data_IF_233669451656
#
_entry.id   IF_233669451656
#
_cell.length_a   1.000
_cell.length_b   1.000
_cell.length_c   1.000
_cell.angle_alpha   90.00
_cell.angle_beta   90.00
_cell.angle_gamma   90.00
#
_symmetry.space_group_name_H-M   'P 1'
#
loop_
_entity.id
_entity.type
_entity.pdbx_description
1 polymer ?
#
# COMPACT_ATOMS: atom_id res chain seq x y z
N UNK A 1 54.71 9.63 -5.57
CA UNK A 1 53.21 9.73 -5.26
C UNK A 1 53.00 11.18 -6.26
N UNK A 2 53.92 12.32 -6.28
CA UNK A 2 53.25 13.31 -7.78
C UNK A 2 53.14 12.48 -8.98
N UNK A 3 53.30 11.80 -9.79
CA UNK A 3 53.21 11.36 -10.78
C UNK A 3 51.72 10.75 -11.55
N UNK A 4 51.22 10.76 -10.55
CA UNK A 4 50.00 9.49 -10.43
C UNK A 4 48.37 10.59 -10.53
N UNK A 5 48.85 11.80 -9.89
CA UNK A 5 47.85 12.91 -9.99
C UNK A 5 47.49 13.99 -10.94
N UNK A 6 48.17 13.80 -12.01
CA UNK A 6 48.53 14.15 -13.29
C UNK A 6 47.70 12.90 -14.09
N UNK A 7 47.53 12.20 -13.63
CA UNK A 7 46.64 11.08 -14.62
C UNK A 7 45.41 10.82 -14.41
N UNK A 8 44.88 11.70 -13.34
CA UNK A 8 43.27 11.33 -12.59
C UNK A 8 42.67 12.92 -13.16
N UNK A 9 43.62 13.98 -13.28
CA UNK A 9 42.81 15.26 -13.84
C UNK A 9 41.57 15.29 -14.90
N UNK A 10 42.65 14.91 -16.29
CA UNK A 10 41.45 14.64 -17.14
C UNK A 10 40.31 14.03 -17.39
N UNK A 11 40.89 12.70 -16.56
CA UNK A 11 39.57 11.34 -16.36
C UNK A 11 38.12 12.03 -15.28
N UNK A 12 38.57 12.78 -14.76
CA UNK A 12 37.62 13.45 -13.67
C UNK A 12 36.99 14.57 -14.28
N UNK A 13 37.70 15.33 -15.13
CA UNK A 13 37.03 16.70 -16.31
C UNK A 13 36.19 15.99 -17.37
N UNK A 14 36.16 14.89 -17.98
CA UNK A 14 35.56 13.87 -18.58
C UNK A 14 34.54 13.29 -17.73
N UNK A 15 34.66 13.45 -16.64
CA UNK A 15 33.66 12.31 -16.12
C UNK A 15 32.55 13.65 -15.38
N UNK A 16 32.83 14.82 -15.12
CA UNK A 16 31.92 15.68 -15.29
C UNK A 16 31.51 16.52 -15.86
N UNK A 17 32.03 16.47 -17.35
CA UNK A 17 31.48 16.72 -18.44
C UNK A 17 30.45 15.68 -19.02
N UNK A 18 30.96 14.38 -18.69
CA UNK A 18 29.41 13.59 -19.04
C UNK A 18 28.35 13.42 -17.64
N UNK A 19 28.37 13.98 -16.68
CA UNK A 19 27.26 14.07 -15.90
C UNK A 19 26.66 15.38 -15.98
N UNK A 20 27.38 17.02 -17.26
CA UNK A 20 26.59 18.04 -17.40
C UNK A 20 26.11 17.74 -18.48
N UNK A 21 26.34 16.93 -19.47
CA UNK A 21 26.03 16.47 -20.57
C UNK A 21 24.83 15.43 -20.80
N UNK A 22 24.95 14.30 -19.59
CA UNK A 22 23.53 13.59 -18.83
C UNK A 22 22.72 14.74 -18.27
N UNK A 23 22.97 15.47 -17.78
CA UNK A 23 21.62 16.38 -17.02
C UNK A 23 21.26 17.37 -18.40
N UNK A 24 21.79 17.68 -19.30
CA UNK A 24 21.50 18.47 -20.56
C UNK A 24 20.70 17.18 -21.31
N UNK A 25 21.20 16.57 -21.53
CA UNK A 25 20.48 15.44 -22.55
C UNK A 25 18.97 15.15 -21.83
N UNK A 26 18.83 15.00 -20.44
CA UNK A 26 17.77 15.01 -19.76
C UNK A 26 16.96 16.16 -19.83
N UNK A 27 17.63 17.32 -20.11
CA UNK A 27 16.60 18.63 -20.17
C UNK A 27 16.20 18.96 -21.59
N UNK A 28 17.39 18.19 -22.41
CA UNK A 28 16.60 18.34 -23.58
C UNK A 28 15.66 17.15 -24.09
N UNK A 29 16.04 16.07 -23.19
CA UNK A 29 14.94 15.02 -23.67
C UNK A 29 13.16 15.25 -22.68
N UNK A 30 13.41 16.17 -21.10
CA UNK A 30 12.47 16.56 -20.91
C UNK A 30 11.32 18.06 -22.21
N UNK A 31 12.56 18.03 -22.77
CA UNK A 31 11.49 19.27 -23.95
C UNK A 31 10.78 18.56 -24.76
N UNK A 32 11.24 17.15 -25.28
CA UNK A 32 10.87 15.99 -26.16
C UNK A 32 9.40 15.03 -25.65
N UNK A 33 9.08 15.37 -24.26
CA UNK A 33 8.47 14.61 -24.04
C UNK A 33 6.78 15.26 -24.10
N UNK A 34 6.58 15.36 -25.53
CA UNK A 34 5.00 15.18 -26.01
C UNK A 34 4.09 14.31 -25.02
N UNK A 35 3.46 14.25 -23.53
CA UNK A 35 3.01 13.72 -23.52
C UNK A 35 1.63 13.34 -24.08
N UNK A 36 1.10 12.59 -24.40
CA UNK A 36 0.19 12.11 -25.20
C UNK A 36 -1.37 13.02 -24.44
N UNK A 37 -1.21 14.54 -25.38
CA UNK A 37 -2.54 15.12 -25.07
C UNK A 37 -3.95 14.06 -24.98
N UNK A 38 -4.00 13.51 -26.16
CA UNK A 38 -4.52 12.60 -26.57
C UNK A 38 -5.17 11.23 -25.72
N UNK A 39 -4.24 11.31 -24.98
CA UNK A 39 -4.62 9.75 -24.10
C UNK A 39 -5.58 11.04 -22.98
N UNK A 40 -5.78 11.93 -22.16
CA UNK A 40 -6.63 12.70 -21.81
C UNK A 40 -7.65 13.34 -22.50
N UNK A 41 -8.14 13.65 -23.43
CA UNK A 41 -8.55 14.19 -24.36
C UNK A 41 -10.34 13.37 -24.39
N UNK A 42 -9.91 12.08 -23.89
CA UNK A 42 -11.07 11.60 -23.68
C UNK A 42 -11.92 11.65 -22.27
N UNK A 43 -11.52 12.24 -21.83
CA UNK A 43 -12.00 12.58 -20.40
C UNK A 43 -13.49 13.44 -20.57
N UNK A 44 -14.28 13.50 -20.13
CA UNK A 44 -15.61 13.74 -19.91
C UNK A 44 -16.23 13.94 -18.37
N UNK A 45 -15.77 15.15 -17.71
CA UNK A 45 -16.16 15.78 -16.40
C UNK A 45 -17.40 15.65 -16.42
N UNK A 46 -18.50 15.68 -15.05
CA UNK A 46 -19.57 15.87 -14.67
C UNK A 46 -21.01 15.06 -15.69
N UNK A 47 -20.95 14.69 -16.73
CA UNK A 47 -21.76 13.48 -17.49
C UNK A 47 -21.96 12.30 -16.61
N UNK A 48 -23.24 12.51 -15.80
CA UNK A 48 -23.43 10.72 -15.22
C UNK A 48 -24.31 10.19 -16.11
N UNK A 49 -24.30 8.63 -16.54
CA UNK A 49 -25.46 8.20 -17.17
C UNK A 49 -25.09 6.17 -17.03
N UNK A 50 -25.96 5.65 -17.05
CA UNK A 50 -26.33 4.54 -16.95
C UNK A 50 -26.70 3.86 -15.84
N UNK A 51 -26.50 2.64 -15.68
CA UNK A 51 -26.89 1.69 -14.13
C UNK A 51 -26.30 1.86 -13.25
N UNK A 52 -24.73 2.57 -12.98
CA UNK A 52 -24.21 2.42 -12.05
C UNK A 52 -23.03 1.56 -12.09
N UNK A 53 -23.10 0.89 -13.24
CA UNK A 53 -21.95 -0.45 -13.40
C UNK A 53 -20.84 0.12 -14.06
N UNK A 54 -19.60 -0.97 -14.51
CA UNK A 54 -18.99 -0.97 -15.31
C UNK A 54 -19.23 0.05 -16.49
N UNK A 55 -19.47 0.46 -17.47
CA UNK A 55 -19.58 0.95 -18.74
C UNK A 55 -20.03 1.58 -18.50
N UNK A 56 -21.07 2.01 -17.46
CA UNK A 56 -21.92 3.28 -16.76
C UNK A 56 -20.95 4.65 -16.30
N UNK A 57 -21.11 5.99 -16.59
CA UNK A 57 -20.59 6.80 -17.06
C UNK A 57 -20.79 7.23 -15.07
N UNK A 58 -20.07 7.53 -14.37
CA UNK A 58 -19.68 8.78 -12.79
C UNK A 58 -20.17 9.67 -13.12
N UNK A 59 -19.10 10.49 -14.28
CA UNK A 59 -19.20 12.06 -14.31
C UNK A 59 -17.77 12.24 -13.61
N UNK A 60 -17.37 11.38 -12.72
CA UNK A 60 -16.10 11.34 -11.98
C UNK A 60 -15.00 10.86 -12.78
N UNK A 61 -13.72 11.29 -12.10
CA UNK A 61 -12.52 11.55 -13.57
C UNK A 61 -11.47 11.61 -12.17
N UNK A 62 -11.19 10.70 -11.80
CA UNK A 62 -9.89 10.83 -10.45
C UNK A 62 -8.50 10.00 -10.77
N UNK A 63 -7.33 10.79 -10.38
CA UNK A 63 -6.36 10.53 -10.82
C UNK A 63 -5.90 9.73 -9.57
N UNK A 64 -5.27 8.70 -9.35
CA UNK A 64 -4.48 7.82 -8.73
C UNK A 64 -3.35 7.74 -8.64
N UNK A 65 -2.64 8.36 -7.35
CA UNK A 65 -1.42 8.18 -7.10
C UNK A 65 -0.68 6.88 -6.36
N UNK A 66 0.12 6.41 -6.45
CA UNK A 66 -0.07 4.92 -6.10
C UNK A 66 -0.41 4.08 -6.44
N UNK A 67 -1.50 4.15 -7.40
CA UNK A 67 -2.03 3.23 -8.21
C UNK A 67 -1.84 1.22 -8.68
N UNK A 68 -0.42 1.60 -8.61
CA UNK A 68 0.56 0.65 -9.02
C UNK A 68 0.78 -0.39 -7.37
N UNK A 69 0.70 0.26 -6.59
CA UNK A 69 0.61 -0.93 -5.06
C UNK A 69 -0.16 -1.81 -5.09
N UNK A 70 -0.25 -1.68 -3.71
CA UNK A 70 -1.29 -3.25 -3.16
C UNK A 70 -2.88 -2.37 -2.84
N UNK A 71 -2.68 -1.34 -2.19
CA UNK A 71 -4.12 -0.64 -1.75
C UNK A 71 -4.97 0.11 -3.04
N UNK A 72 -3.78 0.62 -3.97
CA UNK A 72 -4.33 1.08 -5.45
C UNK A 72 -4.53 0.57 -6.36
N UNK A 73 -4.30 -1.09 -6.56
CA UNK A 73 -5.14 -1.80 -7.20
C UNK A 73 -6.12 -2.08 -6.97
N UNK A 74 -6.94 -2.12 -5.60
CA UNK A 74 -8.35 -2.17 -5.32
C UNK A 74 -8.88 -1.23 -5.16
N UNK A 75 -8.47 0.27 -4.85
CA UNK A 75 -9.50 1.75 -4.95
C UNK A 75 -9.62 1.85 -6.60
N UNK A 76 -8.52 1.24 -7.66
CA UNK A 76 -8.63 1.39 -8.88
C UNK A 76 -10.11 0.58 -9.59
N UNK A 77 -9.90 -0.48 -9.05
CA UNK A 77 -11.17 -1.45 -9.08
C UNK A 77 -12.26 -1.20 -8.78
N UNK A 78 -12.39 -0.32 -7.68
CA UNK A 78 -13.65 -0.06 -6.73
C UNK A 78 -13.94 1.37 -7.77
N UNK A 79 -13.44 2.16 -7.87
CA UNK A 79 -13.63 3.51 -9.02
C UNK A 79 -14.07 2.78 -10.27
N UNK A 80 -13.19 1.95 -10.93
CA UNK A 80 -13.53 1.43 -12.53
C UNK A 80 -15.09 0.70 -12.48
N UNK A 81 -15.25 -0.14 -11.33
CA UNK A 81 -16.04 -0.89 -11.66
C UNK A 81 -17.58 0.22 -11.54
N UNK A 82 -17.46 1.32 -11.15
CA UNK A 82 -18.52 2.29 -10.38
C UNK A 82 -18.61 2.86 -11.90
N UNK A 83 -17.72 2.85 -12.94
CA UNK A 83 -17.59 3.84 -14.30
C UNK A 83 -17.11 5.04 -14.02
N UNK A 84 -16.11 5.29 -12.67
CA UNK A 84 -15.15 6.56 -12.86
C UNK A 84 -14.30 6.08 -13.82
N UNK A 85 -13.77 7.38 -14.27
CA UNK A 85 -12.37 7.75 -15.02
C UNK A 85 -11.51 7.79 -13.98
N UNK A 86 -10.30 6.64 -14.82
CA UNK A 86 -9.02 6.66 -13.51
C UNK A 86 -7.80 6.59 -14.53
N UNK A 87 -7.09 8.16 -14.45
CA UNK A 87 -6.01 8.92 -14.77
C UNK A 87 -4.57 8.16 -13.52
N UNK A 88 -3.88 7.20 -13.76
CA UNK A 88 -2.88 6.18 -13.05
C UNK A 88 -1.63 6.50 -13.74
N UNK A 89 -1.04 7.88 -12.91
CA UNK A 89 0.19 8.30 -13.15
C UNK A 89 1.41 7.15 -12.28
N UNK A 90 2.03 6.51 -13.27
CA UNK A 90 2.78 5.52 -12.71
C UNK A 90 4.81 5.52 -12.84
N UNK A 91 5.28 5.38 -12.16
CA UNK A 91 6.79 5.60 -12.46
C UNK A 91 7.48 3.70 -12.45
N UNK A 92 6.92 2.99 -12.04
CA UNK A 92 7.47 1.29 -12.35
C UNK A 92 7.40 1.13 -13.58
N UNK A 93 7.72 -0.52 -13.99
CA UNK A 93 7.53 -1.29 -14.96
C UNK A 93 6.00 -0.96 -15.63
N UNK A 94 5.84 -0.83 -16.36
CA UNK A 94 4.74 -0.60 -17.69
C UNK A 94 4.15 -1.87 -17.14
N UNK A 95 4.23 -3.18 -17.40
CA UNK A 95 3.64 -4.80 -17.06
C UNK A 95 2.69 -4.66 -16.10
N UNK A 96 3.36 -3.76 -14.83
CA UNK A 96 2.64 -3.50 -13.94
C UNK A 96 1.32 -2.71 -13.45
N UNK A 97 1.25 -1.58 -14.56
CA UNK A 97 0.41 -0.99 -14.77
C UNK A 97 -0.91 -1.46 -15.61
N UNK A 98 -0.47 -2.36 -16.94
CA UNK A 98 -1.02 -3.19 -17.97
C UNK A 98 -2.13 -3.66 -16.95
N UNK A 99 -2.22 -4.30 -15.82
CA UNK A 99 -2.55 -5.19 -14.57
C UNK A 99 -4.07 -4.86 -14.96
N UNK A 100 -4.15 -3.31 -14.46
CA UNK A 100 -5.13 -2.19 -14.27
C UNK A 100 -5.75 -2.32 -15.12
N UNK A 101 -5.72 -2.06 -16.40
CA UNK A 101 -6.42 -1.52 -17.53
C UNK A 101 -7.72 -2.72 -17.61
N UNK A 102 -7.75 -3.81 -17.18
CA UNK A 102 -8.33 -4.69 -17.15
C UNK A 102 -9.73 -4.93 -16.00
N UNK A 103 -9.49 -3.77 -15.15
CA UNK A 103 -10.59 -3.55 -14.53
C UNK A 103 -11.51 -2.33 -14.72
N UNK A 104 -11.02 -1.44 -16.14
CA UNK A 104 -12.28 -0.68 -16.59
C UNK A 104 -12.45 -1.14 -17.80
N UNK A 105 -13.72 0.00 -18.23
CA UNK A 105 -13.97 -0.25 -19.91
C UNK A 105 -13.25 0.54 -20.50
N UNK A 106 -12.97 0.14 -22.02
CA UNK A 106 -12.48 0.46 -22.83
C UNK A 106 -12.44 2.67 -22.65
N UNK A 107 -11.34 2.81 -22.61
CA UNK A 107 -11.12 4.49 -21.97
C UNK A 107 -11.65 5.10 -21.02
N UNK A 108 -11.53 3.89 -19.82
CA UNK A 108 -12.15 4.18 -18.32
C UNK A 108 -10.47 4.28 -17.86
N UNK A 109 -10.00 3.61 -18.10
CA UNK A 109 -8.40 3.12 -16.99
C UNK A 109 -7.30 4.01 -18.23
N UNK A 110 -6.71 5.61 -18.00
CA UNK A 110 -5.58 6.10 -19.09
C UNK A 110 -4.02 6.00 -17.83
N UNK A 111 -3.45 5.18 -18.25
CA UNK A 111 -2.08 5.03 -17.84
C UNK A 111 -0.96 6.34 -18.30
N UNK A 112 -0.59 7.06 -17.33
CA UNK A 112 0.29 8.11 -17.72
C UNK A 112 2.04 7.59 -17.54
N UNK A 113 2.53 7.23 -18.65
CA UNK A 113 3.87 6.69 -18.21
C UNK A 113 5.24 7.82 -18.02
N UNK A 114 6.44 7.23 -17.07
CA UNK A 114 7.41 8.15 -17.23
C UNK A 114 7.25 9.04 -16.05
N UNK A 115 6.01 8.90 -15.18
CA UNK A 115 5.76 9.97 -13.81
C UNK A 115 6.87 9.59 -13.09
N UNK A 116 7.49 11.22 -12.37
CA UNK A 116 8.72 10.87 -11.13
C UNK A 116 7.72 11.75 -10.30
N UNK A 117 8.24 11.47 -9.53
CA UNK A 117 7.93 12.18 -7.65
C UNK A 117 8.46 13.56 -7.63
N UNK A 118 9.39 14.29 -8.42
CA UNK A 118 10.32 15.29 -8.08
C UNK A 118 9.89 16.00 -9.32
N UNK A 119 8.97 15.52 -10.26
CA UNK A 119 8.56 16.36 -11.10
C UNK A 119 6.86 17.07 -11.26
N UNK A 120 7.00 17.87 -10.97
CA UNK A 120 5.98 19.15 -10.86
C UNK A 120 5.36 19.42 -11.92
N UNK A 121 5.47 19.16 -13.23
CA UNK A 121 5.15 19.62 -14.14
C UNK A 121 4.13 18.13 -15.01
N UNK A 122 4.42 17.37 -14.84
CA UNK A 122 3.85 16.21 -15.35
C UNK A 122 2.88 15.31 -14.03
N UNK A 123 3.08 16.12 -12.45
CA UNK A 123 1.95 15.95 -11.51
C UNK A 123 0.82 16.82 -12.00
N UNK A 124 1.07 18.03 -12.51
CA UNK A 124 0.23 19.34 -12.60
C UNK A 124 -0.28 18.38 -14.21
N UNK A 125 0.00 17.48 -14.47
CA UNK A 125 -0.82 17.26 -16.26
C UNK A 125 -1.54 16.12 -15.80
N UNK A 126 -1.14 15.66 -14.81
CA UNK A 126 -1.70 14.10 -14.23
C UNK A 126 -3.10 14.42 -13.78
N UNK A 127 -3.49 15.51 -12.98
CA UNK A 127 -4.38 16.21 -12.01
C UNK A 127 -5.29 17.68 -13.00
N UNK A 128 -4.84 18.12 -14.19
CA UNK A 128 -5.35 19.07 -15.48
C UNK A 128 -6.83 18.43 -15.27
N UNK A 129 -7.62 17.49 -15.29
CA UNK A 129 -8.68 17.02 -15.93
C UNK A 129 -9.49 16.54 -14.68
N UNK A 130 -9.21 16.30 -14.08
CA UNK A 130 -8.90 15.42 -12.83
C UNK A 130 -10.10 16.29 -12.06
N UNK A 131 -11.41 15.62 -11.15
CA UNK A 131 -12.08 15.33 -10.04
C UNK A 131 -11.79 15.79 -8.90
N UNK A 132 -10.90 14.27 -8.82
CA UNK A 132 -10.47 13.46 -7.75
C UNK A 132 -9.54 13.17 -7.70
N UNK A 133 -8.49 13.29 -6.70
CA UNK A 133 -7.07 13.05 -6.76
C UNK A 133 -6.80 12.20 -5.25
N UNK A 134 -6.24 11.03 -5.62
CA UNK A 134 -6.32 10.10 -4.50
C UNK A 134 -4.41 9.94 -4.21
N UNK A 135 -4.16 10.27 -3.18
CA UNK A 135 -3.23 9.79 -3.16
C UNK A 135 -2.83 8.20 -1.80
N UNK A 136 -1.98 7.44 -2.65
CA UNK A 136 -1.40 6.15 -1.91
C UNK A 136 0.12 5.99 -1.87
N UNK A 137 0.58 7.07 -2.23
CA UNK A 137 1.81 6.98 -2.10
C UNK A 137 2.57 7.04 -1.03
N UNK A 138 3.21 6.13 -0.57
CA UNK A 138 3.72 5.88 0.17
C UNK A 138 4.59 4.92 0.75
N UNK A 139 5.82 4.71 1.65
CA UNK A 139 6.98 3.80 1.41
C UNK A 139 7.25 3.26 2.88
N UNK A 140 6.81 1.83 3.18
CA UNK A 140 7.57 1.61 4.36
C UNK A 140 8.74 1.08 4.80
N UNK A 141 9.77 1.16 4.04
CA UNK A 141 11.14 1.28 4.25
C UNK A 141 12.18 1.97 2.97
N UNK A 142 13.06 2.85 4.04
CA UNK A 142 13.98 4.08 2.58
C UNK A 142 14.34 3.16 1.72
N UNK A 143 14.63 4.29 0.52
CA UNK A 143 15.22 4.15 -0.69
C UNK A 143 16.50 4.69 -0.22
N UNK A 144 17.66 4.54 -1.11
CA UNK A 144 18.69 5.16 -1.54
C UNK A 144 18.65 6.24 -1.61
N UNK A 145 17.76 6.55 -2.76
CA UNK A 145 17.22 7.98 -3.72
C UNK A 145 16.17 8.52 -2.89
N UNK A 146 15.09 8.14 -2.13
CA UNK A 146 14.13 8.76 -1.72
C UNK A 146 13.85 8.09 -0.17
N UNK A 147 13.96 9.30 1.05
CA UNK A 147 13.74 9.35 2.51
C UNK A 147 12.22 9.37 2.68
N UNK A 148 12.41 9.20 3.75
CA UNK A 148 10.68 9.15 4.54
C UNK A 148 9.96 10.70 4.31
N UNK A 149 10.43 11.51 4.47
CA UNK A 149 10.72 12.73 4.70
C UNK A 149 10.12 13.27 3.28
N UNK A 150 10.76 13.09 1.93
CA UNK A 150 10.46 13.15 0.91
C UNK A 150 9.60 12.51 0.18
N UNK A 151 8.86 11.31 0.82
CA UNK A 151 7.83 10.65 0.16
C UNK A 151 6.78 10.69 1.21
N UNK A 152 6.41 10.73 2.41
CA UNK A 152 5.38 11.02 3.50
C UNK A 152 5.43 12.94 3.62
N UNK A 153 6.33 13.44 4.07
CA UNK A 153 6.43 15.04 4.21
C UNK A 153 5.89 15.69 3.36
N UNK A 154 7.04 16.31 2.22
CA UNK A 154 7.24 16.82 1.49
C UNK A 154 6.48 16.55 -0.04
N UNK A 155 6.22 15.19 -0.80
CA UNK A 155 5.50 15.08 -1.69
C UNK A 155 3.93 15.41 -0.96
N UNK A 156 3.12 14.73 0.06
CA UNK A 156 1.80 15.23 0.35
C UNK A 156 1.31 16.94 0.28
N UNK A 157 2.68 17.31 0.82
CA UNK A 157 2.35 18.90 0.96
C UNK A 157 2.47 19.57 -0.70
N UNK A 158 3.26 18.98 -1.67
CA UNK A 158 3.07 19.52 -3.41
C UNK A 158 2.08 19.12 -3.31
N UNK A 159 1.57 17.28 -3.76
CA UNK A 159 0.55 17.30 -4.02
C UNK A 159 -0.82 18.10 -3.84
N UNK A 160 -0.90 18.66 -2.38
CA UNK A 160 -2.25 19.38 -1.89
C UNK A 160 -2.22 20.83 -2.35
N UNK A 161 -0.84 21.67 -2.54
CA UNK A 161 -0.68 22.91 -3.31
C UNK A 161 -1.22 22.90 -5.04
N UNK A 162 -0.48 21.63 -5.40
CA UNK A 162 -1.13 21.51 -7.08
C UNK A 162 -2.08 21.00 -7.52
N UNK A 163 -3.16 20.25 -6.40
CA UNK A 163 -4.42 20.21 -6.52
C UNK A 163 -5.18 21.35 -5.92
N UNK A 164 -4.71 22.34 -4.92
CA UNK A 164 -5.66 23.62 -4.49
C UNK A 164 -5.41 24.66 -5.95
N UNK A 165 -4.18 24.61 -6.57
CA UNK A 165 -3.54 25.44 -7.84
C UNK A 165 -5.09 24.77 -8.78
N UNK A 166 -5.43 23.24 -8.85
CA UNK A 166 -6.15 23.20 -10.36
C UNK A 166 -7.55 23.31 -9.75
N UNK A 167 -8.47 23.86 -10.69
CA UNK A 167 -9.81 24.49 -10.49
C UNK A 167 -11.03 23.52 -10.27
N UNK A 168 -10.29 22.39 -10.97
CA UNK A 168 -11.50 21.26 -10.63
C UNK A 168 -11.26 20.18 -10.06
N UNK A 169 -10.27 20.45 -9.12
CA UNK A 169 -10.04 19.26 -8.05
C UNK A 169 -11.27 19.79 -7.13
N UNK A 170 -12.00 18.72 -6.67
CA UNK A 170 -12.98 18.85 -5.65
C UNK A 170 -13.14 18.32 -4.52
N UNK A 171 -12.34 17.09 -4.63
CA UNK A 171 -11.98 16.02 -3.22
C UNK A 171 -10.01 15.65 -4.00
N UNK A 172 -9.97 15.62 -2.66
CA UNK A 172 -8.32 14.81 -2.44
C UNK A 172 -8.14 14.09 -1.18
N UNK A 173 -8.00 12.81 -1.49
CA UNK A 173 -8.12 11.47 -0.47
C UNK A 173 -6.70 11.34 -0.39
N UNK A 174 -6.44 11.78 1.04
CA UNK A 174 -4.85 10.95 1.47
C UNK A 174 -4.70 9.63 2.11
N UNK A 175 -3.84 9.05 1.85
CA UNK A 175 -4.04 7.96 3.19
C UNK A 175 -2.55 8.09 3.73
N UNK A 176 -2.77 7.78 5.39
CA UNK A 176 -2.11 8.04 6.41
C UNK A 176 -1.41 6.07 7.08
N UNK A 177 -1.50 6.87 8.35
CA UNK A 177 -1.62 5.87 9.13
C UNK A 177 -2.45 5.72 10.08
N UNK A 178 -2.85 4.69 11.13
CA UNK A 178 -3.31 4.80 12.47
C UNK A 178 -1.84 5.01 13.45
N UNK A 179 -2.08 6.07 14.46
CA UNK A 179 -1.14 6.49 15.36
C UNK A 179 0.09 7.25 15.33
N UNK A 180 -0.35 7.69 13.91
CA UNK A 180 0.97 8.65 13.39
C UNK A 180 0.90 10.05 14.22
N UNK A 181 1.94 10.21 14.72
CA UNK A 181 1.61 10.82 15.43
C UNK A 181 3.62 11.82 15.27
N UNK A 182 3.32 12.99 15.46
CA UNK A 182 4.91 13.83 15.69
C UNK A 182 5.81 13.26 16.31
N UNK A 183 4.98 12.75 17.58
CA UNK A 183 6.32 12.46 19.10
C UNK A 183 6.90 10.60 18.98
N UNK A 184 5.98 10.20 17.86
CA UNK A 184 6.85 8.47 17.31
C UNK A 184 7.62 7.90 17.70
N UNK A 185 8.15 7.07 17.70
CA UNK A 185 9.52 6.72 17.95
C UNK A 185 10.38 6.32 16.97
N UNK A 186 9.40 5.26 15.49
CA UNK A 186 9.46 5.61 14.21
C UNK A 186 10.21 7.02 13.48
N UNK A 187 10.28 6.78 12.53
CA UNK A 187 10.68 7.97 11.76
C UNK A 187 9.51 8.45 10.55
N UNK A 188 9.59 6.84 10.20
CA UNK A 188 8.13 6.73 9.23
C UNK A 188 6.60 7.43 9.73
N UNK A 189 6.42 6.98 10.89
CA UNK A 189 4.96 7.09 11.67
C UNK A 189 5.44 8.99 11.94
N UNK A 190 6.18 9.38 12.41
CA UNK A 190 6.68 11.05 12.21
C UNK A 190 6.26 11.98 11.18
N UNK A 191 6.94 11.03 9.91
CA UNK A 191 7.06 11.89 8.56
C UNK A 191 5.94 11.75 7.75
N UNK A 192 4.73 10.76 8.33
CA UNK A 192 3.19 10.90 8.09
C UNK A 192 2.60 11.12 8.71
N UNK A 193 2.80 12.30 10.13
CA UNK A 193 2.23 12.76 10.80
C UNK A 193 2.34 14.62 10.82
N UNK A 194 3.84 14.79 9.63
CA UNK A 194 3.96 15.65 9.54
C UNK A 194 3.06 16.11 7.99
N UNK A 195 3.13 15.15 7.15
CA UNK A 195 2.43 15.16 5.90
C UNK A 195 1.01 15.53 5.71
N UNK A 196 0.21 14.75 7.31
CA UNK A 196 -1.32 15.11 7.33
C UNK A 196 -1.49 16.46 7.53
N UNK A 197 -0.24 17.17 8.47
CA UNK A 197 -0.55 18.16 9.15
C UNK A 197 -0.56 19.26 7.55
N UNK A 198 0.73 18.57 6.85
CA UNK A 198 0.74 19.85 5.64
C UNK A 198 -0.65 19.35 4.44
N UNK A 199 -0.96 18.87 4.52
CA UNK A 199 -2.08 18.51 3.64
C UNK A 199 -3.32 18.84 4.25
N UNK A 200 -3.54 19.00 5.60
CA UNK A 200 -4.36 19.44 6.13
C UNK A 200 -4.36 20.98 6.41
N UNK A 201 -3.34 21.63 6.24
CA UNK A 201 -3.37 23.13 6.43
C UNK A 201 -3.68 23.84 4.46
N UNK A 202 -2.84 23.06 3.82
CA UNK A 202 -2.86 23.71 2.53
C UNK A 202 -4.25 23.05 1.46
N UNK A 203 -4.85 21.98 1.79
CA UNK A 203 -6.06 21.53 1.28
C UNK A 203 -7.29 20.80 2.66
N UNK A 204 -8.31 22.21 3.08
CA UNK A 204 -8.86 22.25 4.24
C UNK A 204 -9.75 20.97 4.27
N UNK A 205 -10.24 20.44 2.63
CA UNK A 205 -11.51 19.55 2.47
C UNK A 205 -11.22 18.50 2.46
N UNK A 206 -9.84 18.17 2.43
CA UNK A 206 -8.85 16.77 2.11
C UNK A 206 -9.87 15.67 3.11
N UNK A 207 -10.16 14.19 2.76
CA UNK A 207 -10.40 13.69 3.56
C UNK A 207 -8.73 12.90 3.53
N UNK A 208 -8.89 12.91 4.80
CA UNK A 208 -7.55 12.17 5.34
C UNK A 208 -7.90 10.04 5.82
N UNK A 209 -7.31 9.62 5.27
CA UNK A 209 -7.49 7.85 6.20
C UNK A 209 -6.21 7.65 6.57
N UNK A 210 -6.91 7.00 7.93
CA UNK A 210 -5.94 6.71 9.06
C UNK A 210 -6.06 4.78 8.89
N UNK A 211 -5.61 4.05 8.30
CA UNK A 211 -5.81 2.75 7.80
C UNK A 211 -4.55 2.34 9.01
N UNK A 212 -5.32 1.63 10.07
CA UNK A 212 -4.60 0.17 10.57
C UNK A 212 -3.86 -0.65 9.70
N UNK A 213 -3.20 -1.83 10.04
CA UNK A 213 -2.65 -2.77 9.06
C UNK A 213 -3.58 -3.63 8.31
N UNK A 214 -3.49 -3.19 6.70
CA UNK A 214 -4.36 -3.61 5.78
C UNK A 214 -4.07 -5.17 5.18
N UNK A 215 -4.87 -6.20 5.53
CA UNK A 215 -4.51 -7.70 4.83
C UNK A 215 -5.13 -7.86 3.48
N UNK A 216 -4.77 -8.50 2.86
CA UNK A 216 -5.30 -9.29 1.73
C UNK A 216 -4.18 -10.01 0.50
N UNK A 217 -4.66 -10.61 -0.54
CA UNK A 217 -3.51 -11.19 -1.29
C UNK A 217 -2.03 -11.04 -1.68
N UNK A 218 -2.06 -9.84 -1.69
CA UNK A 218 -0.54 -8.89 -1.87
C UNK A 218 -0.12 -8.17 -1.04
N UNK A 219 -0.77 -8.58 0.49
CA UNK A 219 0.19 -7.64 1.61
C UNK A 219 1.51 -7.50 1.70
N UNK A 220 2.23 -6.82 1.94
CA UNK A 220 3.55 -7.07 3.13
C UNK A 220 3.92 -8.16 4.04
N UNK A 221 2.25 -7.62 5.09
CA UNK A 221 2.60 -8.32 6.52
C UNK A 221 2.41 -9.68 6.52
N UNK A 222 0.99 -10.03 5.94
CA UNK A 222 0.58 -12.01 5.87
C UNK A 222 1.62 -12.05 4.83
N UNK A 223 2.07 -11.58 3.62
CA UNK A 223 3.03 -12.64 3.04
C UNK A 223 4.34 -12.61 3.62
N UNK A 224 5.14 -11.67 4.30
CA UNK A 224 6.62 -11.77 5.31
C UNK A 224 6.19 -12.29 6.72
N UNK A 225 5.68 -12.88 6.99
CA UNK A 225 5.06 -13.70 8.07
C UNK A 225 4.57 -15.13 7.72
N UNK A 226 3.68 -15.41 6.49
CA UNK A 226 3.66 -16.53 5.60
C UNK A 226 5.31 -17.19 5.14
N UNK A 227 6.32 -16.10 4.77
CA UNK A 227 7.27 -16.67 4.35
C UNK A 227 7.97 -16.93 5.41
N UNK A 228 8.28 -16.28 6.24
CA UNK A 228 8.83 -16.97 7.95
C UNK A 228 8.43 -17.88 8.25
N UNK A 229 6.97 -18.47 8.38
CA UNK A 229 6.46 -19.63 9.05
C UNK A 229 6.35 -20.54 7.71
N UNK A 230 6.81 -20.51 6.83
CA UNK A 230 6.90 -21.90 5.62
C UNK A 230 8.02 -22.17 5.55
N UNK A 231 9.07 -21.18 5.75
CA UNK A 231 10.39 -21.53 5.37
C UNK A 231 11.11 -22.03 6.81
N UNK A 232 10.43 -21.95 7.72
CA UNK A 232 11.04 -22.31 9.26
C UNK A 232 11.98 -21.74 9.63
N UNK A 233 12.04 -20.26 8.70
CA UNK A 233 12.68 -19.29 9.48
C UNK A 233 12.26 -18.60 10.70
N UNK A 234 12.49 -18.33 11.95
CA UNK A 234 12.47 -19.06 13.30
C UNK A 234 11.48 -16.77 13.01
N UNK A 235 10.26 -17.26 13.46
CA UNK A 235 9.65 -15.71 13.42
C UNK A 235 9.96 -15.34 14.90
N UNK A 236 10.91 -13.83 14.72
CA UNK A 236 11.19 -13.27 15.53
C UNK A 236 9.78 -12.26 15.89
N UNK A 237 9.38 -12.51 16.91
CA UNK A 237 8.41 -12.02 17.89
C UNK A 237 9.18 -11.10 18.72
N UNK A 238 8.87 -9.58 18.70
CA UNK A 238 9.69 -8.69 19.37
C UNK A 238 9.08 -8.57 20.73
N UNK A 239 9.55 -8.36 21.74
CA UNK A 239 8.62 -8.23 23.06
C UNK A 239 7.57 -8.92 23.20
N UNK A 240 7.59 -10.38 23.13
CA UNK A 240 6.33 -11.15 23.59
C UNK A 240 5.50 -11.29 22.46
N UNK A 241 5.52 -10.05 21.53
CA UNK A 241 4.37 -10.43 20.54
C UNK A 241 2.98 -9.42 20.95
N UNK A 242 2.89 -9.09 21.94
CA UNK A 242 1.65 -8.58 23.37
C UNK A 242 1.39 -7.15 22.02
N UNK A 243 2.19 -6.80 21.13
CA UNK A 243 1.60 -5.61 20.57
C UNK A 243 0.12 -5.90 19.76
N UNK A 244 -0.94 -4.77 19.79
CA UNK A 244 -2.08 -4.84 19.60
C UNK A 244 -1.99 -4.02 18.29
N UNK A 245 -3.21 -5.02 17.10
CA UNK A 245 -3.59 -3.83 16.08
C UNK A 245 -5.22 -4.53 15.36
N UNK A 246 -5.59 -3.42 14.85
CA UNK A 246 -7.10 -3.88 14.05
C UNK A 246 -7.04 -4.01 12.86
N UNK A 247 -6.22 -5.43 12.76
CA UNK A 247 -6.55 -5.59 11.43
C UNK A 247 -7.71 -5.85 10.05
N UNK A 248 -7.57 -5.23 8.83
CA UNK A 248 -9.40 -5.16 8.12
C UNK A 248 -8.83 -5.89 6.90
N UNK A 249 -9.73 -6.15 5.96
CA UNK A 249 -9.77 -6.53 4.19
C UNK A 249 -9.00 -4.87 3.42
N UNK A 250 -8.80 -4.97 2.74
CA UNK A 250 -8.10 -4.20 1.56
C UNK A 250 -9.47 -3.64 0.73
N UNK A 251 -10.86 -4.46 0.54
CA UNK A 251 -11.25 -4.25 -0.29
C UNK A 251 -12.55 -3.47 0.54
N UNK A 252 -12.35 -3.77 1.69
CA UNK A 252 -13.08 -2.55 2.76
C UNK A 252 -12.68 -1.20 2.62
N UNK A 253 -11.31 -0.83 2.68
CA UNK A 253 -10.71 0.36 2.52
C UNK A 253 -10.79 0.85 1.13
N UNK A 254 -10.95 -0.09 -0.08
CA UNK A 254 -11.57 0.54 -1.41
C UNK A 254 -12.54 0.62 -1.43
N UNK A 255 -13.57 0.18 -0.78
CA UNK A 255 -15.10 0.74 -0.67
C UNK A 255 -15.22 1.61 0.10
N UNK A 256 -14.34 1.90 1.14
CA UNK A 256 -14.36 3.39 2.02
C UNK A 256 -13.92 4.39 2.02
N UNK A 257 -13.09 4.23 0.67
CA UNK A 257 -12.62 5.23 -0.49
C UNK A 257 -13.88 5.50 -1.13
N UNK A 258 -14.30 4.91 -1.72
CA UNK A 258 -15.04 5.23 -2.83
C UNK A 258 -16.74 5.51 -2.30
N UNK A 259 -17.09 5.27 -1.14
CA UNK A 259 -18.13 5.55 -0.52
C UNK A 259 -18.21 7.30 0.50
N UNK A 260 -16.56 7.28 0.69
CA UNK A 260 -16.25 9.21 0.82
C UNK A 260 -16.38 9.58 -0.02
N UNK A 261 -16.23 9.22 -1.21
CA UNK A 261 -16.23 10.22 -2.52
C UNK A 261 -17.74 10.50 -3.00
N UNK A 262 -19.01 9.47 -2.61
CA UNK A 262 -19.47 10.10 -2.88
C UNK A 262 -20.32 10.89 -1.35
N UNK A 263 -19.91 10.57 -0.44
CA UNK A 263 -20.66 11.45 0.73
C UNK A 263 -20.49 12.75 0.80
N UNK A 264 -20.71 13.75 0.26
CA UNK A 264 -20.70 15.17 1.30
C UNK A 264 -19.95 15.50 2.19
N UNK A 265 -20.32 14.51 3.27
CA UNK A 265 -19.97 14.81 4.77
C UNK A 265 -18.31 14.32 4.96
N UNK A 266 -18.24 13.73 4.24
CA UNK A 266 -17.07 13.38 4.24
C UNK A 266 -15.59 14.47 3.82
N UNK A 267 -15.85 15.32 3.22
CA UNK A 267 -15.24 16.57 3.30
C UNK A 267 -14.49 17.00 4.25
N UNK A 268 -12.85 17.06 4.48
CA UNK A 268 -12.29 17.86 5.83
C UNK A 268 -12.66 16.48 6.97
N UNK A 269 -12.88 15.21 6.94
CA UNK A 269 -12.87 14.07 7.66
C UNK A 269 -11.54 13.13 8.24
N UNK A 270 -11.38 13.10 9.49
CA UNK A 270 -10.24 12.05 9.40
C UNK A 270 -10.77 10.88 9.72
N UNK A 271 -10.66 9.90 8.92
CA UNK A 271 -11.25 8.75 9.10
C UNK A 271 -10.13 7.29 9.48
N UNK A 272 -10.43 7.10 11.03
CA UNK A 272 -9.55 5.86 11.18
C UNK A 272 -10.22 4.54 10.76
N UNK A 273 -9.46 3.52 10.15
CA UNK A 273 -10.18 2.66 9.35
C UNK A 273 -9.20 1.47 10.19
N UNK A 274 -10.30 0.35 10.68
CA UNK A 274 -9.85 -0.40 12.34
C UNK A 274 -10.93 -1.42 11.77
N UNK A 275 -10.35 -2.81 11.67
CA UNK A 275 -11.21 -4.12 11.65
C UNK A 275 -12.13 -4.27 12.57
N UNK A 276 -12.94 -5.14 12.75
CA UNK A 276 -14.12 -5.56 13.58
C UNK A 276 -13.32 -6.10 14.70
N UNK A 277 -11.94 -6.47 14.78
CA UNK A 277 -11.34 -7.17 15.71
C UNK A 277 -10.23 -6.83 15.71
N UNK A 278 -9.65 -6.89 17.30
CA UNK A 278 -8.67 -6.24 18.14
C UNK A 278 -7.31 -7.43 18.04
N UNK A 279 -6.64 -8.05 17.65
CA UNK A 279 -5.70 -9.12 17.48
C UNK A 279 -4.23 -9.10 18.03
N UNK A 280 -3.55 -10.06 18.77
CA UNK A 280 -2.19 -9.48 19.42
C UNK A 280 -1.27 -10.54 17.97
N UNK A 281 -0.42 -9.48 17.83
CA UNK A 281 0.94 -10.32 16.87
C UNK A 281 1.09 -11.51 17.28
N UNK A 282 0.98 -11.84 18.45
CA UNK A 282 1.48 -13.21 18.67
C UNK A 282 0.13 -14.45 17.84
N UNK A 283 -0.92 -14.11 18.31
CA UNK A 283 -2.44 -14.64 18.15
C UNK A 283 -2.53 -14.97 16.42
N UNK A 284 -2.57 -13.56 15.98
CA UNK A 284 -2.06 -13.61 14.23
C UNK A 284 -1.19 -14.22 14.15
N UNK A 285 0.28 -14.79 13.95
CA UNK A 285 1.54 -15.74 14.32
C UNK A 285 0.56 -16.98 14.11
N UNK A 286 -0.26 -17.52 15.47
CA UNK A 286 -0.85 -18.58 15.75
C UNK A 286 -1.83 -18.90 14.94
N UNK A 287 -2.65 -17.74 14.43
CA UNK A 287 -3.33 -18.26 13.60
C UNK A 287 -3.20 -18.61 11.99
N UNK A 288 -2.03 -17.81 11.95
CA UNK A 288 -1.27 -18.37 10.33
C UNK A 288 -0.62 -19.92 10.65
N UNK A 289 0.09 -20.32 11.54
CA UNK A 289 0.33 -21.61 11.33
C UNK A 289 -0.77 -22.39 11.27
N UNK A 290 -2.00 -22.17 12.72
CA UNK A 290 -3.27 -23.52 12.42
C UNK A 290 -3.70 -23.17 11.38
N UNK A 291 -3.62 -22.31 10.47
CA UNK A 291 -4.52 -22.35 9.24
C UNK A 291 -3.55 -23.02 8.06
N UNK A 292 -2.25 -22.98 8.19
CA UNK A 292 -1.15 -23.52 7.16
C UNK A 292 -0.76 -25.08 7.88
N UNK A 293 -1.92 -25.43 9.05
CA UNK A 293 -1.63 -26.84 9.79
C UNK A 293 -0.19 -27.14 9.86
N UNK A 294 0.85 -26.35 10.27
CA UNK A 294 2.27 -26.44 11.05
C UNK A 294 2.22 -26.94 11.79
N UNK A 295 2.88 -27.46 12.23
CA UNK A 295 3.15 -28.35 13.60
C UNK A 295 4.09 -28.33 14.64
N UNK A 296 5.14 -27.29 14.24
CA UNK A 296 6.23 -26.91 14.63
C UNK A 296 6.23 -25.25 15.02
N UNK A 297 6.38 -24.87 16.37
CA UNK A 297 6.20 -23.97 16.68
C UNK A 297 7.91 -22.81 16.31
N UNK A 298 8.34 -22.46 15.33
CA UNK A 298 9.67 -21.97 15.31
C UNK A 298 9.46 -20.36 16.05
N UNK A 299 8.53 -19.93 16.21
CA UNK A 299 8.67 -18.66 16.99
C UNK A 299 9.66 -18.31 18.37
N UNK A 300 10.52 -17.31 18.00
CA UNK A 300 11.25 -16.91 19.22
C UNK A 300 10.81 -15.45 19.52
N UNK A 301 11.30 -15.48 20.84
CA UNK A 301 11.04 -14.00 21.22
C UNK A 301 12.32 -13.10 21.64
N UNK A 302 12.66 -12.04 21.19
CA UNK A 302 13.42 -11.17 21.24
C UNK A 302 13.43 -10.13 21.81
N UNK A 303 14.18 -9.26 22.69
CA UNK A 303 13.80 -8.11 23.17
C UNK A 303 13.66 -7.30 22.19
N UNK A 304 13.12 -6.18 22.15
CA UNK A 304 13.10 -4.90 21.31
C UNK A 304 14.73 -4.08 20.72
N UNK A 305 15.74 -4.13 21.70
CA UNK A 305 16.67 -3.73 21.50
C UNK A 305 18.14 -4.58 21.10
N UNK A 306 17.68 -5.57 21.12
CA UNK A 306 18.17 -6.54 20.49
C UNK A 306 17.86 -6.68 19.23
N UNK A 307 16.59 -7.20 18.58
CA UNK A 307 16.26 -7.14 17.48
C UNK A 307 16.60 -5.92 16.65
N UNK A 308 16.87 -4.73 16.98
CA UNK A 308 16.88 -3.06 16.48
C UNK A 308 18.69 -3.15 16.40
N UNK A 309 19.74 -3.90 17.22
CA UNK A 309 21.02 -3.77 17.27
C UNK A 309 21.35 -5.04 16.05
N UNK A 310 20.39 -6.22 15.85
CA UNK A 310 21.01 -7.05 14.79
C UNK A 310 20.41 -6.40 13.66
N UNK A 311 19.28 -5.53 13.46
CA UNK A 311 18.75 -4.94 12.05
C UNK A 311 19.75 -3.70 11.53
N UNK A 312 20.35 -2.94 12.95
CA UNK A 312 20.68 -1.57 12.14
C UNK A 312 22.16 -1.54 10.59
N UNK A 313 22.61 -2.87 11.00
CA UNK A 313 23.80 -2.75 9.86
C UNK A 313 22.54 -3.17 8.55
N UNK A 314 21.58 -3.98 8.42
CA UNK A 314 20.95 -3.97 7.24
C UNK A 314 20.36 -2.47 6.67
N UNK A 315 19.85 -1.41 7.51
CA UNK A 315 19.22 -0.62 7.09
C UNK A 315 20.20 0.50 6.78
N UNK A 316 21.72 0.57 7.17
CA UNK A 316 22.59 1.13 7.11
C UNK A 316 23.30 0.80 5.88
N UNK A 317 23.20 -0.42 5.64
CA UNK A 317 23.59 -1.06 4.00
C UNK A 317 22.67 -0.75 3.12
N UNK A 318 21.31 -0.94 3.26
CA UNK A 318 20.37 -0.26 2.56
C UNK A 318 20.29 0.99 1.71
N UNK A 319 20.58 1.66 3.02
CA UNK A 319 21.16 3.57 2.54
C UNK A 319 22.18 3.59 1.35
N UNK A 320 22.96 2.52 1.45
CA UNK A 320 24.12 2.75 0.85
C UNK A 320 24.40 1.78 -0.35
N UNK A 321 24.13 1.00 -0.61
CA UNK A 321 24.05 -0.05 -1.13
C UNK A 321 22.87 -0.18 -2.92
N UNK A 322 22.56 -0.25 -4.00
CA UNK A 322 21.92 -0.42 -5.19
C UNK A 322 20.63 -1.63 -4.17
N UNK A 323 19.63 -1.53 -4.75
CA UNK A 323 18.30 -2.58 -3.90
C UNK A 323 18.52 -3.98 -4.14
N UNK A 324 18.94 -4.19 -3.10
CA UNK A 324 19.24 -5.83 -2.68
C UNK A 324 18.45 -6.80 -2.92
N UNK A 325 18.03 -7.55 -3.20
CA UNK A 325 16.91 -8.78 -2.92
C UNK A 325 16.73 -8.53 -1.80
N UNK A 326 15.29 -8.16 -0.86
CA UNK A 326 14.69 -8.74 0.20
C UNK A 326 14.26 -7.57 1.06
N UNK A 327 12.83 -6.79 0.25
CA UNK A 327 12.14 -6.06 0.82
C UNK A 327 11.00 -6.19 2.16
N UNK A 328 11.55 -7.07 2.69
CA UNK A 328 11.15 -7.39 3.70
C UNK A 328 11.39 -6.15 4.88
N UNK A 329 10.25 -5.57 5.23
CA UNK A 329 10.22 -4.71 6.22
C UNK A 329 10.12 -4.66 7.57
N UNK A 330 9.96 -6.45 8.26
CA UNK A 330 9.82 -6.51 9.39
C UNK A 330 11.30 -6.58 10.31
N UNK A 331 12.67 -6.43 9.19
CA UNK A 331 13.88 -6.62 9.20
C UNK A 331 14.75 -5.31 9.52
N UNK A 332 13.31 -4.23 9.63
CA UNK A 332 14.12 -2.61 9.63
C UNK A 332 13.79 -2.17 11.55
N UNK A 333 15.02 -1.37 11.78
CA UNK A 333 14.84 -1.01 13.06
C UNK A 333 13.62 0.30 13.07
N UNK A 334 13.29 1.12 11.88
CA UNK A 334 12.41 1.50 12.11
C UNK A 334 10.74 0.80 12.01
N UNK A 335 10.29 -0.31 11.43
CA UNK A 335 9.32 -1.15 11.68
C UNK A 335 9.09 -1.87 13.16
N UNK A 336 10.51 -2.04 14.07
CA UNK A 336 10.82 -2.64 15.73
C UNK A 336 10.01 -0.99 16.50
N UNK A 337 10.38 0.31 15.90
CA UNK A 337 10.06 1.12 17.14
C UNK A 337 8.56 1.75 16.03
N UNK A 338 8.31 1.35 15.00
CA UNK A 338 6.87 1.50 14.38
C UNK A 338 5.83 0.52 15.51
N UNK A 339 6.02 -0.64 15.38
CA UNK A 339 5.34 -1.72 16.11
C UNK A 339 5.69 -1.38 17.51
N UNK A 340 6.33 -0.79 18.84
CA UNK A 340 5.70 -0.22 20.12
C UNK A 340 5.17 0.41 20.38
N UNK A 341 4.07 0.94 19.45
CA UNK A 341 2.70 1.14 19.96
C UNK A 341 1.75 0.54 19.58
N UNK A 342 0.68 -0.13 20.20
CA UNK A 342 -0.55 -0.25 19.13
C UNK A 342 -1.31 0.34 18.44
N UNK A 343 -1.15 -0.38 17.56
CA UNK A 343 -2.24 0.15 16.19
C UNK A 343 -3.18 0.12 16.01
N UNK A 344 -4.61 0.90 17.19
CA UNK A 344 -5.68 0.50 17.54
C UNK A 344 -6.60 1.69 17.24
N UNK A 345 -7.98 1.61 16.59
CA UNK A 345 -8.63 2.92 16.41
C UNK A 345 -9.09 4.04 17.50
N UNK A 346 -8.69 4.68 17.56
CA UNK A 346 -9.02 5.69 19.12
C UNK A 346 -10.28 5.75 19.13
N UNK A 347 -11.11 5.52 20.69
CA UNK A 347 -12.44 5.68 20.61
C UNK A 347 -12.80 7.41 19.92
N UNK A 348 -13.98 7.48 19.86
CA UNK A 348 -14.61 8.55 19.41
C UNK A 348 -13.76 9.05 18.23
N UNK A 349 -12.91 7.85 17.29
CA UNK A 349 -12.81 8.56 15.92
C UNK A 349 -13.73 7.85 14.76
N UNK A 350 -14.14 8.74 13.94
CA UNK A 350 -14.75 8.24 12.92
C UNK A 350 -14.43 7.23 12.25
N UNK A 351 -15.11 6.14 11.82
CA UNK A 351 -14.40 5.06 11.11
C UNK A 351 -15.84 4.36 10.34
N UNK A 352 -15.63 3.00 9.99
CA UNK A 352 -16.04 2.23 8.88
C UNK A 352 -17.92 2.32 8.85
N UNK A 353 -18.47 2.45 10.11
CA UNK A 353 -19.68 2.86 10.15
C UNK A 353 -20.00 4.23 9.76
N UNK A 354 -19.18 4.83 10.10
CA UNK A 354 -20.00 6.41 9.28
C UNK A 354 -19.83 6.38 7.84
N UNK A 355 -19.50 5.56 7.54
CA UNK A 355 -19.64 5.50 5.80
C UNK A 355 -20.50 4.15 5.36
N UNK A 356 -21.38 3.97 6.37
CA UNK A 356 -22.09 2.82 5.99
C UNK A 356 -21.69 1.51 5.59
N UNK A 357 -20.43 1.23 6.13
CA UNK A 357 -19.90 0.09 5.69
C UNK A 357 -19.56 -1.47 6.94
N UNK A 358 -19.72 -2.19 6.70
CA UNK A 358 -19.86 -3.04 7.84
C UNK A 358 -18.24 -3.63 7.15
N UNK A 359 -16.87 -3.70 7.88
CA UNK A 359 -15.68 -4.55 7.64
C UNK A 359 -16.11 -5.84 7.85
N UNK A 360 -15.63 -6.60 7.21
CA UNK A 360 -15.06 -8.01 7.50
C UNK A 360 -14.19 -8.59 8.27
N UNK A 361 -14.57 -9.38 9.03
CA UNK A 361 -13.75 -10.43 9.99
C UNK A 361 -12.06 -10.71 9.20
N UNK A 362 -11.36 -10.84 9.36
CA UNK A 362 -10.07 -11.25 8.98
C UNK A 362 -9.98 -13.12 9.55
N UNK A 363 -10.03 -12.82 10.85
CA UNK A 363 -10.24 -14.41 11.63
C UNK A 363 -10.98 -14.91 10.82
N UNK A 364 -11.70 -14.74 10.08
CA UNK A 364 -12.92 -15.89 9.71
C UNK A 364 -13.31 -15.80 8.42
N UNK A 365 -14.00 -16.12 7.25
CA UNK A 365 -14.50 -16.07 6.25
C UNK A 365 -13.68 -15.69 5.08
N UNK A 366 -14.19 -15.09 4.27
CA UNK A 366 -13.22 -14.53 2.93
C UNK A 366 -11.61 -14.37 3.27
N UNK A 367 -11.58 -13.31 3.51
CA UNK A 367 -9.78 -12.90 4.30
C UNK A 367 -8.79 -13.72 4.50
N UNK A 368 -9.32 -14.80 5.12
CA UNK A 368 -8.53 -16.04 5.55
C UNK A 368 -7.92 -16.98 4.56
N UNK A 369 -9.20 -16.86 2.76
CA UNK A 369 -8.63 -17.72 2.01
C UNK A 369 -7.29 -17.50 1.57
N UNK A 370 -6.93 -16.08 1.06
CA UNK A 370 -4.92 -16.17 1.16
C UNK A 370 -4.27 -17.36 1.76
N UNK A 371 -4.09 -17.20 3.12
CA UNK A 371 -3.47 -18.04 4.07
C UNK A 371 -3.64 -19.78 3.86
N UNK A 372 -4.91 -20.12 3.36
CA UNK A 372 -5.18 -21.36 2.86
C UNK A 372 -4.66 -22.01 1.30
N UNK A 373 -4.44 -20.70 0.50
CA UNK A 373 -4.21 -20.94 -0.59
C UNK A 373 -2.21 -21.51 -0.51
N UNK A 374 -1.71 -21.21 0.48
CA UNK A 374 -0.45 -21.31 0.58
C UNK A 374 -0.09 -23.03 1.71
N UNK A 375 -1.22 -23.54 1.53
CA UNK A 375 -0.83 -24.72 2.57
C UNK A 375 -0.25 -25.57 1.77
N UNK A 376 0.72 -26.37 2.50
CA UNK A 376 1.83 -27.32 1.72
C UNK A 376 0.59 -28.43 1.89
N UNK A 377 0.27 -29.03 0.67
CA UNK A 377 -0.30 -30.15 0.54
C UNK A 377 -1.61 -29.79 -0.38
N UNK A 378 -1.97 -28.39 -0.98
CA UNK A 378 -2.79 -28.18 -1.59
C UNK A 378 -4.16 -26.98 -0.73
N UNK A 379 -4.89 -26.76 -1.37
CA UNK A 379 -6.06 -25.90 -0.61
C UNK A 379 -6.94 -26.72 0.49
N UNK A 380 -7.45 -28.22 -0.28
CA UNK A 380 -8.08 -29.31 0.32
C UNK A 380 -7.24 -29.85 1.44
N UNK A 381 -5.78 -29.72 1.67
CA UNK A 381 -5.14 -30.30 3.00
C UNK A 381 -6.06 -29.79 4.33
N UNK A 382 -5.88 -30.78 5.17
CA UNK A 382 -6.78 -30.33 6.42
C UNK A 382 -7.98 -30.38 6.55
N UNK A 383 -8.94 -30.24 5.09
CA UNK A 383 -10.46 -30.03 5.59
C UNK A 383 -11.12 -31.40 5.85
N UNK A 384 -11.21 -31.87 6.77
CA UNK A 384 -11.50 -32.82 7.31
C UNK A 384 -12.96 -33.17 6.49
N UNK A 385 -13.99 -32.31 6.21
CA UNK A 385 -15.16 -32.65 5.14
C UNK A 385 -14.92 -33.19 4.23
N UNK A 386 -13.78 -32.73 3.37
CA UNK A 386 -13.42 -33.60 2.15
C UNK A 386 -13.13 -34.96 2.43
N UNK A 387 -12.14 -34.90 3.59
CA UNK A 387 -11.42 -36.39 3.84
C UNK A 387 -12.52 -37.25 4.47
N UNK A 388 -13.47 -37.10 5.19
CA UNK A 388 -14.42 -37.73 5.45
C UNK A 388 -15.23 -38.17 4.02
N UNK A 389 -15.00 -37.33 3.33
CA UNK A 389 -16.12 -37.96 1.57
C UNK A 389 -15.03 -39.13 1.27
N UNK A 390 -13.48 -38.89 1.01
CA UNK A 390 -12.99 -39.50 0.36
C UNK A 390 -12.26 -41.09 1.41
N UNK A 391 -12.69 -41.27 2.28
CA UNK A 391 -12.15 -42.16 3.15
C UNK A 391 -12.77 -43.82 2.94
N UNK A 392 -12.32 -44.69 2.81
CA UNK A 392 -13.16 -46.00 1.99
C UNK A 392 -13.80 -46.55 3.27
N UNK A 393 -15.37 -47.01 3.07
CA UNK A 393 -16.21 -47.07 3.95
C UNK A 393 -15.80 -48.26 5.35
N UNK A 394 -14.65 -48.72 5.27
CA UNK A 394 -14.15 -49.56 6.56
C UNK A 394 -13.74 -48.46 7.34
N UNK A 395 -13.05 -47.90 6.96
CA UNK A 395 -12.28 -46.61 8.27
C UNK A 395 -13.37 -46.15 8.56
N UNK A 396 -14.99 -45.51 8.01
CA UNK A 396 -16.08 -44.36 8.51
C UNK A 396 -16.40 -45.43 9.49
N UNK A 397 -16.79 -46.87 9.64
CA UNK A 397 -17.00 -47.70 10.15
C UNK A 397 -16.59 -47.97 11.62
N UNK A 398 -14.75 -48.20 11.43
CA UNK A 398 -14.25 -48.16 12.87
C UNK A 398 -14.08 -47.16 13.69
N UNK A 399 -14.38 -45.67 13.21
CA UNK A 399 -14.26 -44.66 13.54
C UNK A 399 -15.95 -44.13 14.44
N UNK A 400 -16.68 -44.96 13.68
CA UNK A 400 -18.37 -44.46 13.77
C UNK A 400 -19.04 -43.39 13.17
N UNK A 401 -18.23 -42.80 12.45
CA UNK A 401 -18.94 -42.17 11.34
C UNK A 401 -19.88 -42.64 10.20
N UNK A 402 -21.30 -41.69 11.01
CA UNK A 402 -22.39 -42.05 10.06
C UNK A 402 -22.11 -41.69 8.51
N UNK A 403 -22.40 -43.11 7.54
CA UNK A 403 -22.26 -42.47 6.12
C UNK A 403 -23.57 -42.17 5.72
N UNK A 404 -23.58 -41.08 5.49
CA UNK A 404 -24.99 -41.28 4.68
C UNK A 404 -25.35 -41.95 3.37
N UNK A 405 -26.47 -42.54 3.61
CA UNK A 405 -26.74 -43.41 2.52
C UNK A 405 -26.93 -42.63 0.82
#
# INVERSE_FOLDING_TARGET
>A
MARFANLAAPFLQQLTAGHAAAAVACSVLSGLRQYSHLALNNVRPGVVGGPGNRSSVSGGVATVFGATGFVGKYVVNELARRGTQVVVPYRSLEEKAMTLKQMGDLGQIVLLKGWHLNDDDMTRQAISRSNIVVNLIGSTLETRNFSFDDVHAAWPARLAAMAKETPKVERLLHFSDVGAAADHASARMRSKAVGDAAVRETFPDATIFKPAPIIGDEDDLLNNLLFQVKFNASVWMVDDGVQRFQPHHVTDVARAAAASLESHEAKGKDYCLGGPETITMRDYVSLIQECLHILEDTTMYVPAALAKAAYAPGDMLRRKLPPMPGRNYMYSGDYIDEISRDKVVPEGSLGYADLGILPMKVTEGFPIEAIRYQRTGGYSFGDSKALAKSLPASVKRYFGMQVPQ
#
